data_IF_647881724095
#
_entry.id   IF_647881724095
#
_cell.length_a   1.000
_cell.length_b   1.000
_cell.length_c   1.000
_cell.angle_alpha   90.00
_cell.angle_beta   90.00
_cell.angle_gamma   90.00
#
_symmetry.space_group_name_H-M   'P 1'
#
loop_
_entity.id
_entity.type
_entity.pdbx_description
1 polymer ?
#
# COMPACT_ATOMS: atom_id res chain seq x y z
N UNK A 1 -62.78 -12.16 6.26
CA UNK A 1 -61.43 -11.57 5.55
C UNK A 1 -60.62 -11.83 6.90
N UNK A 2 -59.47 -12.26 6.33
CA UNK A 2 -58.32 -12.47 6.96
C UNK A 2 -57.39 -11.25 6.74
N UNK A 3 -57.22 -10.31 7.46
CA UNK A 3 -56.02 -9.33 6.91
C UNK A 3 -54.28 -9.64 6.62
N UNK A 4 -54.13 -9.22 5.62
CA UNK A 4 -52.49 -9.69 5.08
C UNK A 4 -51.70 -9.08 6.15
N UNK A 5 -51.33 -10.30 6.54
CA UNK A 5 -49.42 -9.43 7.30
C UNK A 5 -48.40 -9.46 6.44
N UNK A 6 -48.43 -7.88 5.88
CA UNK A 6 -47.45 -7.56 4.80
C UNK A 6 -46.43 -7.58 5.87
N UNK A 7 -45.78 -8.64 5.87
CA UNK A 7 -43.79 -8.51 6.15
C UNK A 7 -43.29 -7.46 5.61
N UNK A 8 -43.12 -6.58 6.20
CA UNK A 8 -41.88 -5.69 5.91
C UNK A 8 -40.71 -6.40 5.35
N UNK A 9 -40.71 -6.69 4.58
CA UNK A 9 -39.23 -7.03 3.79
C UNK A 9 -38.34 -5.25 4.16
N UNK A 10 -37.09 -5.25 4.58
CA UNK A 10 -36.60 -4.12 4.69
C UNK A 10 -36.25 -3.84 3.33
N UNK A 11 -36.14 -2.53 2.80
CA UNK A 11 -36.30 -2.13 1.68
C UNK A 11 -34.95 -2.37 1.18
N UNK A 12 -34.86 -3.14 0.12
CA UNK A 12 -33.58 -3.15 -1.03
C UNK A 12 -33.16 -1.45 -1.03
N UNK A 13 -32.65 -1.05 -0.07
CA UNK A 13 -32.34 0.41 -0.07
C UNK A 13 -31.16 0.15 -0.92
N UNK A 14 -31.05 -0.20 -2.27
CA UNK A 14 -30.25 0.67 -3.21
C UNK A 14 -30.36 2.06 -3.01
N UNK A 15 -29.50 2.64 -1.73
CA UNK A 15 -28.54 3.56 -1.70
C UNK A 15 -28.09 3.75 -2.98
N UNK A 16 -28.50 3.53 -4.19
CA UNK A 16 -27.97 4.58 -5.25
C UNK A 16 -27.94 5.80 -4.28
N UNK A 17 -26.91 6.76 -3.77
CA UNK A 17 -26.96 7.70 -3.43
C UNK A 17 -26.37 8.50 -4.42
N UNK A 18 -26.58 9.15 -5.37
CA UNK A 18 -25.71 10.27 -5.92
C UNK A 18 -25.02 11.20 -5.59
N UNK A 19 -24.06 10.29 -5.08
CA UNK A 19 -22.64 10.36 -4.56
C UNK A 19 -22.43 11.62 -5.69
N UNK A 20 -21.84 12.51 -5.38
CA UNK A 20 -21.08 14.10 -6.37
C UNK A 20 -19.72 12.78 -6.25
N UNK A 21 -19.52 13.50 -8.12
CA UNK A 21 -18.29 12.95 -8.53
C UNK A 21 -17.56 13.84 -8.14
N UNK A 22 -16.82 13.06 -6.70
CA UNK A 22 -15.64 13.52 -6.53
C UNK A 22 -14.88 13.32 -7.12
N UNK A 23 -13.62 14.24 -7.27
CA UNK A 23 -12.05 13.71 -7.58
C UNK A 23 -11.53 12.87 -6.94
N UNK A 24 -12.03 12.35 -5.76
CA UNK A 24 -11.63 10.77 -4.42
C UNK A 24 -12.18 10.37 -5.36
N UNK A 25 -12.50 9.76 -7.02
CA UNK A 25 -12.57 8.22 -7.30
C UNK A 25 -11.71 7.00 -6.69
N UNK A 26 -12.57 6.20 -5.64
CA UNK A 26 -11.62 4.80 -4.94
C UNK A 26 -11.15 4.48 -5.51
N UNK A 27 -10.41 3.68 -5.47
CA UNK A 27 -9.23 2.93 -6.14
C UNK A 27 -9.68 1.46 -6.99
N UNK A 28 -9.05 1.60 -8.23
CA UNK A 28 -9.46 0.64 -8.79
C UNK A 28 -10.07 -1.12 -7.88
N UNK A 29 -9.29 -1.42 -7.02
CA UNK A 29 -9.28 -2.52 -6.15
C UNK A 29 -10.71 -1.71 -5.25
N UNK A 30 -10.93 -0.79 -4.55
CA UNK A 30 -12.34 -0.32 -3.85
C UNK A 30 -13.50 -0.50 -5.16
N UNK A 31 -13.45 -0.16 -5.93
CA UNK A 31 -13.95 -0.52 -7.28
C UNK A 31 -14.78 -1.57 -7.95
N UNK A 32 -13.63 -2.15 -7.62
CA UNK A 32 -13.76 -3.85 -7.80
C UNK A 32 -14.23 -4.38 -7.03
N UNK A 33 -14.07 -4.11 -5.83
CA UNK A 33 -14.86 -4.50 -4.44
C UNK A 33 -16.10 -4.74 -4.55
N UNK A 34 -16.50 -3.08 -4.92
CA UNK A 34 -17.88 -2.84 -4.33
C UNK A 34 -18.78 -3.34 -5.81
N UNK A 35 -18.06 -3.30 -6.92
CA UNK A 35 -19.23 -3.98 -7.84
C UNK A 35 -19.19 -5.56 -7.73
N UNK A 36 -18.14 -6.29 -7.26
CA UNK A 36 -18.47 -8.00 -6.92
C UNK A 36 -19.41 -7.95 -5.93
N UNK A 37 -19.37 -7.06 -4.57
CA UNK A 37 -20.18 -7.00 -4.05
C UNK A 37 -21.79 -6.87 -4.06
N UNK A 38 -22.12 -6.21 -4.86
CA UNK A 38 -23.61 -5.73 -5.64
C UNK A 38 -23.83 -6.34 -6.38
N UNK A 39 -22.98 -6.67 -7.23
CA UNK A 39 -23.30 -7.60 -8.78
C UNK A 39 -22.67 -8.92 -8.70
N UNK A 40 -21.59 -8.74 -8.96
CA UNK A 40 -20.27 -10.45 -8.70
C UNK A 40 -20.91 -11.41 -8.28
N UNK A 41 -21.44 -10.79 -6.56
CA UNK A 41 -21.81 -11.90 -5.76
C UNK A 41 -23.39 -12.55 -6.43
N UNK A 42 -23.88 -11.37 -6.99
CA UNK A 42 -25.42 -12.75 -7.14
C UNK A 42 -25.18 -13.23 -8.70
N UNK A 43 -24.30 -12.57 -9.45
CA UNK A 43 -23.81 -13.34 -10.92
C UNK A 43 -23.63 -15.23 -9.92
N UNK A 44 -22.27 -14.84 -9.51
CA UNK A 44 -21.96 -16.34 -9.31
C UNK A 44 -22.53 -16.92 -8.20
N UNK A 45 -23.38 -16.51 -7.47
CA UNK A 45 -24.50 -17.26 -6.83
C UNK A 45 -25.38 -18.01 -7.70
N UNK A 46 -26.03 -17.08 -9.01
CA UNK A 46 -26.62 -17.81 -9.81
C UNK A 46 -25.56 -19.28 -10.33
N UNK A 47 -24.51 -18.51 -10.83
CA UNK A 47 -23.73 -19.68 -11.32
C UNK A 47 -23.59 -21.32 -10.19
N UNK A 48 -23.16 -21.29 -9.46
CA UNK A 48 -23.16 -21.93 -8.31
C UNK A 48 -24.62 -22.79 -8.01
N UNK A 49 -25.26 -21.90 -8.18
CA UNK A 49 -27.24 -22.27 -8.47
C UNK A 49 -27.64 -23.57 -9.47
N UNK A 50 -26.93 -22.96 -10.07
CA UNK A 50 -27.36 -23.49 -11.10
C UNK A 50 -26.36 -25.15 -11.78
N UNK A 51 -25.29 -25.17 -11.03
CA UNK A 51 -24.00 -26.22 -11.33
C UNK A 51 -25.30 -27.41 -9.77
N UNK A 52 -25.28 -26.63 -8.29
CA UNK A 52 -26.09 -27.52 -7.79
C UNK A 52 -26.81 -27.70 -7.74
N UNK A 53 -28.16 -27.30 -8.92
CA UNK A 53 -29.17 -27.60 -9.44
C UNK A 53 -28.86 -28.80 -10.14
N UNK A 54 -28.17 -28.89 -11.04
CA UNK A 54 -27.72 -30.10 -12.13
C UNK A 54 -27.21 -31.08 -11.55
N UNK A 55 -25.69 -31.17 -10.33
CA UNK A 55 -24.96 -32.10 -10.23
C UNK A 55 -26.26 -32.38 -8.59
N UNK A 56 -26.85 -31.59 -8.00
CA UNK A 56 -27.53 -31.77 -6.85
C UNK A 56 -28.99 -32.82 -7.21
N UNK A 57 -29.61 -32.57 -8.80
CA UNK A 57 -30.62 -32.89 -8.91
C UNK A 57 -31.89 -31.84 -7.60
N UNK A 58 -31.16 -30.81 -7.57
CA UNK A 58 -32.24 -29.67 -6.53
C UNK A 58 -33.05 -29.13 -7.83
N UNK A 59 -34.07 -28.78 -7.19
CA UNK A 59 -35.00 -27.46 -8.13
C UNK A 59 -34.28 -26.00 -8.24
N UNK A 60 -33.93 -25.64 -9.60
CA UNK A 60 -33.01 -24.60 -9.86
C UNK A 60 -33.38 -23.03 -9.48
N UNK A 61 -34.76 -23.17 -9.28
CA UNK A 61 -34.74 -21.09 -8.85
C UNK A 61 -34.47 -21.48 -7.05
N UNK A 62 -34.38 -22.87 -6.58
CA UNK A 62 -34.61 -22.60 -5.38
C UNK A 62 -33.05 -22.89 -4.82
N UNK A 63 -32.31 -23.66 -5.75
CA UNK A 63 -30.66 -23.74 -5.50
C UNK A 63 -30.35 -22.31 -6.05
N UNK A 64 -30.60 -21.24 -6.69
CA UNK A 64 -29.83 -20.23 -7.36
C UNK A 64 -30.21 -19.19 -6.38
N UNK A 65 -31.80 -19.32 -5.29
CA UNK A 65 -32.12 -18.04 -4.62
C UNK A 65 -31.08 -18.48 -2.97
N UNK A 66 -30.98 -19.82 -2.80
CA UNK A 66 -30.20 -19.95 -2.07
C UNK A 66 -28.95 -19.66 -1.97
N UNK A 67 -28.11 -19.87 -3.18
CA UNK A 67 -26.75 -19.51 -3.25
C UNK A 67 -26.60 -18.33 -3.10
N UNK A 68 -27.18 -17.09 -4.37
CA UNK A 68 -27.32 -15.83 -4.53
C UNK A 68 -27.49 -15.72 -2.78
N UNK A 69 -28.39 -15.73 -1.73
CA UNK A 69 -28.28 -15.88 -0.10
C UNK A 69 -26.91 -16.09 0.42
N UNK A 70 -26.71 -17.25 0.25
CA UNK A 70 -25.46 -17.98 0.34
C UNK A 70 -24.01 -16.84 0.67
N UNK A 71 -23.68 -16.63 -0.95
CA UNK A 71 -22.59 -15.44 -0.84
C UNK A 71 -22.91 -14.09 -0.28
N UNK A 72 -23.97 -13.56 -0.20
CA UNK A 72 -24.14 -12.08 0.40
C UNK A 72 -23.58 -12.44 1.67
N UNK A 73 -24.21 -13.36 2.85
CA UNK A 73 -23.92 -13.06 4.03
C UNK A 73 -22.46 -14.00 3.92
N UNK A 74 -22.46 -15.15 3.44
CA UNK A 74 -20.58 -14.85 3.14
C UNK A 74 -19.65 -13.74 3.37
N UNK A 75 -20.14 -13.03 2.02
CA UNK A 75 -18.92 -11.70 1.50
C UNK A 75 -19.39 -10.51 3.05
N UNK A 76 -20.35 -10.62 3.70
CA UNK A 76 -20.94 -9.94 4.71
C UNK A 76 -20.32 -10.51 6.09
N UNK A 77 -20.46 -11.83 6.52
CA UNK A 77 -19.80 -11.99 7.57
C UNK A 77 -18.16 -12.61 7.42
N UNK A 78 -17.69 -12.61 5.75
CA UNK A 78 -16.35 -12.69 5.86
C UNK A 78 -15.72 -11.87 5.57
N UNK A 79 -15.84 -10.51 5.39
CA UNK A 79 -15.35 -9.07 5.16
C UNK A 79 -15.29 -8.60 6.79
N UNK A 80 -16.04 -9.06 7.74
CA UNK A 80 -15.77 -8.53 9.12
C UNK A 80 -14.42 -9.56 9.93
N UNK A 81 -15.21 -10.88 9.38
CA UNK A 81 -14.25 -11.87 10.24
C UNK A 81 -12.73 -12.09 9.77
N UNK A 82 -12.41 -11.05 8.52
CA UNK A 82 -11.31 -11.38 7.23
C UNK A 82 -10.68 -9.72 8.70
N UNK A 83 -10.99 -8.91 8.41
CA UNK A 83 -10.64 -7.72 8.86
C UNK A 83 -10.40 -7.82 10.00
N UNK A 84 -10.80 -8.60 10.87
CA UNK A 84 -10.06 -9.06 12.33
C UNK A 84 -9.00 -9.68 12.55
N UNK A 85 -9.02 -10.57 11.70
CA UNK A 85 -8.24 -12.07 11.29
C UNK A 85 -6.72 -10.91 10.89
N UNK A 86 -7.20 -10.14 9.69
CA UNK A 86 -6.30 -9.08 8.97
C UNK A 86 -5.42 -8.48 9.96
N UNK A 87 -6.23 -7.25 10.91
CA UNK A 87 -4.61 -7.18 11.92
C UNK A 87 -4.05 -8.21 13.02
N UNK A 88 -4.51 -9.02 13.04
CA UNK A 88 -3.77 -9.98 13.38
C UNK A 88 -2.64 -10.86 12.92
N UNK A 89 -2.72 -10.89 11.92
CA UNK A 89 -2.03 -11.52 10.61
C UNK A 89 -0.92 -10.08 10.24
N UNK A 90 -1.05 -8.84 10.62
CA UNK A 90 -0.22 -7.04 10.36
C UNK A 90 0.88 -7.69 11.91
N UNK A 91 0.15 -7.68 12.59
CA UNK A 91 1.04 -7.98 14.15
C UNK A 91 2.20 -8.65 13.88
N UNK A 92 1.80 -10.24 13.72
CA UNK A 92 2.82 -11.71 12.94
C UNK A 92 3.49 -11.26 12.05
N UNK A 93 3.39 -11.09 10.70
CA UNK A 93 4.30 -10.74 9.74
C UNK A 93 4.92 -9.62 9.20
N UNK A 94 3.91 -8.42 9.79
CA UNK A 94 4.57 -6.83 9.68
C UNK A 94 5.85 -6.21 10.57
N UNK A 95 5.98 -6.74 11.67
CA UNK A 95 6.29 -6.00 12.92
C UNK A 95 7.64 -5.96 12.72
N UNK A 96 8.22 -6.93 11.83
CA UNK A 96 9.93 -6.91 12.27
C UNK A 96 10.64 -6.25 10.88
N UNK A 97 10.05 -7.14 9.65
CA UNK A 97 10.79 -6.94 8.55
C UNK A 97 9.34 -6.84 7.55
N UNK A 98 8.43 -5.53 7.89
CA UNK A 98 7.39 -5.46 6.48
C UNK A 98 7.43 -6.34 4.84
N UNK A 99 8.83 -5.19 4.35
CA UNK A 99 8.68 -5.82 3.08
C UNK A 99 8.75 -7.34 2.51
N UNK A 100 9.41 -8.15 3.79
CA UNK A 100 9.65 -9.54 3.54
C UNK A 100 8.28 -10.11 3.52
N UNK A 101 7.65 -9.41 5.31
CA UNK A 101 6.18 -10.15 5.49
C UNK A 101 5.08 -10.12 4.54
N UNK A 102 5.11 -9.01 3.94
CA UNK A 102 4.20 -8.80 3.33
C UNK A 102 3.42 -9.89 2.50
N UNK A 103 4.30 -10.69 1.42
CA UNK A 103 4.30 -11.77 0.64
C UNK A 103 3.57 -12.73 1.37
N UNK A 104 3.90 -12.95 2.99
CA UNK A 104 3.59 -14.14 4.07
C UNK A 104 1.85 -13.44 4.16
N UNK A 105 1.84 -12.35 4.57
CA UNK A 105 0.63 -11.56 4.80
C UNK A 105 -0.47 -11.94 3.92
N UNK A 106 -0.14 -11.75 3.06
CA UNK A 106 -0.83 -11.46 1.75
C UNK A 106 -1.65 -13.22 1.60
N UNK A 107 -0.89 -13.91 1.43
CA UNK A 107 -1.05 -15.22 1.01
C UNK A 107 -1.85 -15.89 1.87
N UNK A 108 -1.44 -15.37 3.21
CA UNK A 108 -2.51 -16.14 4.24
C UNK A 108 -3.58 -15.49 4.71
N UNK A 109 -4.21 -13.91 3.66
CA UNK A 109 -5.24 -13.66 3.90
C UNK A 109 -5.81 -13.83 2.70
N UNK A 110 -5.01 -14.92 1.71
CA UNK A 110 -6.10 -15.31 0.55
C UNK A 110 -6.30 -16.54 1.02
N UNK A 111 -5.68 -17.96 1.94
CA UNK A 111 -5.77 -18.78 2.46
C UNK A 111 -6.89 -18.89 3.51
N UNK A 112 -7.07 -17.96 4.27
CA UNK A 112 -8.04 -17.53 5.18
C UNK A 112 -9.58 -17.29 4.91
N UNK A 113 -9.14 -16.66 3.65
CA UNK A 113 -11.09 -16.08 2.85
C UNK A 113 -11.41 -17.18 2.22
N UNK A 114 -10.31 -18.16 1.60
CA UNK A 114 -10.71 -19.48 0.96
C UNK A 114 -11.38 -20.20 1.87
N UNK A 115 -10.38 -20.63 3.09
CA UNK A 115 -11.06 -21.16 4.37
C UNK A 115 -12.68 -20.43 4.98
N UNK A 116 -12.27 -19.31 5.07
CA UNK A 116 -14.08 -19.06 5.96
C UNK A 116 -15.31 -19.05 4.92
N UNK A 117 -14.86 -18.96 3.41
CA UNK A 117 -16.18 -18.75 2.51
C UNK A 117 -17.42 -20.38 2.76
N UNK A 118 -16.53 -20.86 2.08
CA UNK A 118 -17.33 -22.83 2.52
C UNK A 118 -17.60 -22.66 4.05
N UNK A 119 -16.76 -22.30 5.22
CA UNK A 119 -17.49 -22.23 6.41
C UNK A 119 -19.25 -21.17 6.40
N UNK A 120 -18.90 -20.22 5.88
CA UNK A 120 -20.21 -19.51 5.69
C UNK A 120 -21.37 -19.71 4.94
N UNK A 121 -21.21 -20.51 3.57
CA UNK A 121 -21.97 -20.97 2.68
C UNK A 121 -22.02 -22.24 2.97
N UNK A 122 -21.70 -23.38 3.83
CA UNK A 122 -21.92 -24.61 4.16
C UNK A 122 -23.14 -24.81 4.92
N UNK A 123 -24.10 -23.72 5.36
CA UNK A 123 -25.40 -24.35 6.57
C UNK A 123 -26.22 -24.11 5.32
N UNK A 124 -26.37 -23.43 3.74
CA UNK A 124 -27.23 -23.23 3.05
C UNK A 124 -26.99 -24.26 2.24
N UNK A 125 -26.01 -25.13 1.49
CA UNK A 125 -25.77 -25.97 0.91
C UNK A 125 -26.06 -27.26 1.76
N UNK A 126 -26.08 -27.43 2.74
CA UNK A 126 -26.68 -28.34 3.63
C UNK A 126 -28.42 -28.38 3.26
N UNK A 127 -28.62 -26.99 3.71
CA UNK A 127 -29.79 -26.92 3.52
C UNK A 127 -30.93 -27.75 2.02
N UNK A 128 -30.11 -27.19 0.78
CA UNK A 128 -30.53 -27.82 0.24
C UNK A 128 -30.41 -29.45 0.19
N UNK A 129 -29.30 -30.11 0.79
CA UNK A 129 -29.25 -31.38 1.21
C UNK A 129 -30.11 -32.33 1.84
N UNK A 130 -30.94 -31.55 2.62
CA UNK A 130 -31.55 -31.43 3.94
C UNK A 130 -32.16 -32.99 3.63
N UNK A 131 -32.95 -33.39 2.65
CA UNK A 131 -33.69 -34.57 2.70
C UNK A 131 -33.12 -35.57 1.65
N UNK A 132 -31.80 -35.48 1.87
CA UNK A 132 -31.11 -36.58 0.20
C UNK A 132 -30.02 -37.35 1.51
N UNK A 133 -30.03 -38.49 0.90
CA UNK A 133 -28.91 -39.82 1.57
C UNK A 133 -27.61 -39.24 1.49
N UNK A 134 -26.90 -39.34 3.11
CA UNK A 134 -25.64 -39.01 3.17
C UNK A 134 -25.33 -37.40 2.93
N UNK A 135 -26.47 -36.72 3.01
CA UNK A 135 -26.51 -35.22 3.04
C UNK A 135 -25.03 -34.66 3.65
N UNK A 136 -24.49 -34.81 5.02
CA UNK A 136 -23.50 -34.40 4.91
C UNK A 136 -22.40 -34.22 4.31
N UNK A 137 -21.08 -35.62 3.96
CA UNK A 137 -21.07 -35.77 3.06
C UNK A 137 -21.08 -35.23 1.74
N UNK A 138 -22.33 -35.54 0.94
CA UNK A 138 -22.72 -34.57 -0.58
C UNK A 138 -22.50 -33.36 -0.06
N UNK A 139 -22.84 -32.46 0.91
CA UNK A 139 -23.47 -31.30 1.10
C UNK A 139 -21.45 -30.49 1.17
N UNK A 140 -21.12 -31.07 2.12
CA UNK A 140 -19.57 -30.89 1.86
C UNK A 140 -18.64 -30.58 0.37
N UNK A 141 -18.67 -31.75 -0.24
CA UNK A 141 -18.84 -32.01 -1.64
C UNK A 141 -19.26 -31.21 -2.89
N UNK A 142 -20.61 -30.83 -2.85
CA UNK A 142 -21.21 -29.89 -3.73
C UNK A 142 -20.38 -28.21 -2.93
N UNK A 143 -20.29 -28.28 -1.86
CA UNK A 143 -19.99 -27.17 -1.27
C UNK A 143 -18.34 -26.58 -1.81
N UNK A 144 -17.68 -27.47 -1.58
CA UNK A 144 -16.37 -27.13 -2.22
C UNK A 144 -16.36 -27.22 -3.84
N UNK A 145 -17.31 -27.76 -4.36
CA UNK A 145 -17.01 -28.18 -5.48
C UNK A 145 -17.56 -25.95 -6.19
N UNK A 146 -18.61 -26.10 -5.68
CA UNK A 146 -18.96 -24.48 -5.86
C UNK A 146 -18.15 -23.20 -5.87
N UNK A 147 -17.58 -23.77 -4.68
CA UNK A 147 -16.39 -22.68 -4.17
C UNK A 147 -15.23 -22.67 -5.57
N UNK A 148 -14.86 -23.76 -5.71
CA UNK A 148 -13.87 -23.77 -6.99
C UNK A 148 -13.78 -23.30 -8.02
N UNK A 149 -15.66 -23.58 -8.47
CA UNK A 149 -15.65 -22.53 -9.80
C UNK A 149 -16.05 -20.90 -9.72
N UNK A 150 -16.17 -20.68 -8.19
CA UNK A 150 -16.34 -19.32 -7.70
C UNK A 150 -15.08 -18.24 -7.63
N UNK A 151 -13.79 -19.11 -7.61
CA UNK A 151 -12.80 -18.48 -6.85
C UNK A 151 -11.58 -18.55 -8.79
N UNK A 152 -12.36 -19.63 -9.40
CA UNK A 152 -12.17 -19.68 -10.85
C UNK A 152 -12.11 -18.89 -11.60
N UNK A 153 -13.27 -17.62 -10.83
CA UNK A 153 -13.77 -16.39 -11.56
C UNK A 153 -12.94 -15.34 -10.71
N UNK A 154 -12.72 -15.29 -9.50
CA UNK A 154 -12.40 -14.23 -8.53
C UNK A 154 -11.24 -13.94 -8.68
N UNK A 155 -10.17 -15.24 -8.79
CA UNK A 155 -8.44 -14.94 -8.70
C UNK A 155 -8.49 -14.22 -9.87
N UNK A 156 -8.69 -14.36 -10.83
CA UNK A 156 -8.18 -13.57 -12.58
C UNK A 156 -9.00 -12.02 -12.17
N UNK A 157 -10.36 -12.08 -11.65
CA UNK A 157 -10.77 -10.61 -11.17
C UNK A 157 -10.13 -10.01 -10.60
N UNK A 158 -9.67 -10.28 -9.12
CA UNK A 158 -8.95 -9.73 -8.22
C UNK A 158 -7.65 -9.33 -8.57
N UNK A 159 -7.06 -10.12 -9.33
CA UNK A 159 -5.54 -10.14 -10.00
C UNK A 159 -5.29 -9.13 -11.07
N UNK A 160 -6.71 -8.85 -11.72
CA UNK A 160 -6.90 -7.51 -12.77
C UNK A 160 -6.52 -6.43 -11.72
N UNK A 161 -7.47 -6.40 -10.78
CA UNK A 161 -7.70 -5.35 -9.70
C UNK A 161 -6.94 -4.90 -9.01
N UNK A 162 -6.03 -5.68 -8.10
CA UNK A 162 -4.79 -5.36 -7.30
C UNK A 162 -3.55 -4.97 -7.90
N UNK A 163 -2.69 -4.42 -7.39
CA UNK A 163 -1.06 -4.15 -8.04
C UNK A 163 -0.27 -5.00 -6.93
N UNK A 164 0.19 -5.71 -7.53
CA UNK A 164 1.75 -6.22 -6.68
C UNK A 164 2.70 -6.16 -7.03
N UNK A 165 3.45 -5.71 -8.09
CA UNK A 165 4.61 -5.37 -8.49
C UNK A 165 5.25 -5.36 -7.83
N UNK A 166 5.10 -4.28 -6.43
CA UNK A 166 6.08 -3.77 -5.44
C UNK A 166 6.89 -5.49 -4.93
N UNK A 167 5.53 -6.15 -4.25
CA UNK A 167 5.79 -7.74 -3.60
C UNK A 167 6.59 -8.76 -4.89
N UNK A 168 5.79 -8.52 -6.15
CA UNK A 168 6.12 -9.69 -6.51
C UNK A 168 7.32 -9.67 -7.87
N UNK A 169 7.71 -8.37 -8.30
CA UNK A 169 8.75 -8.31 -9.03
C UNK A 169 10.17 -7.67 -8.09
N UNK A 170 9.65 -6.96 -6.79
CA UNK A 170 11.18 -6.66 -6.57
C UNK A 170 11.72 -8.12 -5.58
N UNK A 171 13.31 -7.67 -4.89
CA UNK A 171 13.39 -9.03 -4.31
C UNK A 171 14.29 -7.86 -3.34
N UNK A 172 13.48 -8.15 -1.74
CA UNK A 172 13.60 -7.60 -0.55
C UNK A 172 14.80 -8.22 -0.21
N UNK A 173 15.47 -7.19 0.34
CA UNK A 173 17.27 -7.61 0.77
C UNK A 173 17.61 -7.00 1.84
N UNK A 174 18.36 -7.25 2.52
CA UNK A 174 18.88 -6.36 3.70
C UNK A 174 19.98 -5.44 3.09
N UNK A 175 19.73 -4.38 3.73
CA UNK A 175 20.45 -2.72 3.01
C UNK A 175 22.21 -3.35 3.03
N UNK A 176 22.81 -4.06 4.14
CA UNK A 176 24.34 -4.44 3.63
C UNK A 176 24.65 -5.20 2.41
N UNK A 177 23.34 -5.43 1.96
CA UNK A 177 23.92 -6.07 0.54
C UNK A 177 23.31 -5.21 -0.79
N UNK A 178 22.42 -4.23 -0.13
CA UNK A 178 22.99 -3.10 -1.64
C UNK A 178 23.96 -2.17 -1.69
N UNK A 179 24.33 -2.33 -3.07
CA UNK A 179 25.60 -0.84 -3.27
C UNK A 179 24.47 0.09 -2.83
N UNK A 180 25.51 0.56 -2.15
CA UNK A 180 25.12 2.30 -1.99
C UNK A 180 26.39 3.29 -2.14
N UNK A 181 25.77 4.33 -2.40
CA UNK A 181 26.63 5.84 -2.52
C UNK A 181 27.04 6.20 -1.06
N UNK A 182 28.78 6.25 -0.80
CA UNK A 182 29.02 6.77 0.73
C UNK A 182 29.08 8.11 0.94
N UNK A 183 28.32 8.97 -0.14
CA UNK A 183 28.21 10.97 -0.08
C UNK A 183 27.16 10.91 0.43
N UNK A 184 26.52 10.16 0.61
CA UNK A 184 24.81 9.91 0.80
C UNK A 184 24.50 10.49 2.36
N UNK A 185 23.63 11.45 3.08
CA UNK A 185 23.61 11.27 4.09
C UNK A 185 21.33 11.63 3.89
N UNK A 186 20.63 10.39 4.55
CA UNK A 186 19.32 10.49 5.12
C UNK A 186 18.50 11.27 6.10
N UNK A 187 18.61 12.66 6.16
CA UNK A 187 17.90 13.15 7.43
C UNK A 187 16.48 12.41 7.44
N UNK A 188 15.65 12.12 8.38
CA UNK A 188 14.44 12.11 9.16
C UNK A 188 13.89 12.34 9.92
N UNK A 189 12.23 12.57 10.42
CA UNK A 189 11.39 12.07 11.50
C UNK A 189 11.82 10.54 11.92
N UNK A 190 11.39 10.22 13.35
CA UNK A 190 11.69 9.44 13.89
C UNK A 190 10.00 9.07 13.52
N UNK A 191 9.12 7.86 13.74
CA UNK A 191 7.92 7.59 13.46
C UNK A 191 6.49 8.62 14.16
N UNK A 192 7.15 8.96 15.67
CA UNK A 192 6.51 9.71 16.76
C UNK A 192 6.62 11.29 16.43
N UNK A 193 7.72 11.61 15.29
CA UNK A 193 7.76 13.12 14.73
C UNK A 193 8.52 13.84 16.11
N UNK A 194 9.30 13.05 17.11
CA UNK A 194 9.67 13.90 18.37
C UNK A 194 11.45 13.80 17.86
N UNK A 195 11.71 13.04 16.73
CA UNK A 195 13.54 13.25 17.24
C UNK A 195 14.13 13.48 15.64
N UNK A 196 14.70 13.99 15.00
CA UNK A 196 15.01 14.14 13.84
C UNK A 196 16.74 13.68 13.64
N UNK A 197 16.55 12.68 13.11
CA UNK A 197 18.02 11.48 12.65
C UNK A 197 18.65 12.02 11.60
N UNK A 198 19.92 11.22 11.03
CA UNK A 198 20.73 11.10 10.39
C UNK A 198 21.67 10.37 10.21
N UNK A 199 21.34 9.00 8.94
CA UNK A 199 21.22 8.05 8.23
C UNK A 199 22.44 8.26 7.25
N UNK A 200 23.78 8.17 7.91
CA UNK A 200 24.97 7.79 6.56
C UNK A 200 24.88 6.81 5.96
N UNK A 201 24.16 7.00 4.39
CA UNK A 201 23.97 5.61 3.93
C UNK A 201 25.28 4.51 2.98
N UNK A 202 26.85 5.07 3.10
CA UNK A 202 27.74 5.04 3.07
C UNK A 202 28.34 3.93 4.50
N UNK A 203 27.89 4.54 5.64
CA UNK A 203 28.51 3.73 6.73
C UNK A 203 27.39 2.89 7.53
N UNK A 204 26.30 2.83 7.13
CA UNK A 204 25.37 2.10 7.50
C UNK A 204 24.85 2.96 9.21
N UNK A 205 25.12 4.03 9.43
CA UNK A 205 25.54 4.61 11.28
C UNK A 205 24.08 5.26 10.82
N UNK A 206 23.08 5.33 12.14
CA UNK A 206 22.09 5.93 12.35
C UNK A 206 22.43 7.16 13.62
N UNK A 207 22.30 8.17 13.51
CA UNK A 207 22.39 8.97 14.61
C UNK A 207 21.57 10.17 14.92
N UNK A 208 20.86 10.20 16.04
CA UNK A 208 20.31 11.52 16.42
C UNK A 208 20.68 12.74 16.31
N UNK A 209 19.94 13.67 15.74
CA UNK A 209 20.43 15.28 15.29
C UNK A 209 19.80 16.16 16.65
N UNK A 210 18.91 16.09 16.54
CA UNK A 210 17.83 16.74 17.08
C UNK A 210 16.34 16.59 17.64
N UNK A 211 16.45 17.10 19.26
CA UNK A 211 15.30 16.73 19.58
C UNK A 211 14.48 17.64 19.86
N UNK A 212 12.58 17.26 19.18
CA UNK A 212 11.82 18.26 19.04
C UNK A 212 11.06 17.94 19.95
N UNK A 213 10.56 19.28 20.30
CA UNK A 213 9.81 19.37 21.51
C UNK A 213 8.10 19.09 20.69
N UNK A 214 7.88 17.45 21.78
CA UNK A 214 6.78 16.60 21.46
C UNK A 214 5.73 17.36 20.91
N UNK A 215 5.45 16.89 19.13
CA UNK A 215 4.25 17.55 19.18
C UNK A 215 3.17 16.63 18.67
N UNK A 216 2.16 16.44 19.52
CA UNK A 216 0.52 15.45 19.23
C UNK A 216 -0.16 15.98 17.80
N UNK A 217 0.49 14.85 16.84
CA UNK A 217 -0.56 15.68 15.54
C UNK A 217 -1.93 15.26 16.10
N UNK A 218 -2.26 16.37 15.23
CA UNK A 218 -3.71 17.04 15.51
C UNK A 218 -4.46 16.31 14.14
N UNK A 219 -5.26 14.82 15.11
CA UNK A 219 -5.88 14.21 14.46
C UNK A 219 -6.66 14.72 13.61
N UNK A 220 -7.05 14.79 13.06
CA UNK A 220 -8.50 15.53 11.75
C UNK A 220 -8.18 14.06 10.57
N UNK A 221 -9.36 13.80 10.59
CA UNK A 221 -9.91 12.62 10.10
C UNK A 221 -9.98 12.03 8.62
N UNK A 222 -9.12 12.84 7.86
CA UNK A 222 -9.51 12.19 6.46
C UNK A 222 -7.84 12.67 5.94
N UNK A 223 -6.51 13.51 6.92
CA UNK A 223 -5.33 13.62 5.95
C UNK A 223 -4.53 13.95 7.24
N UNK A 224 -4.18 13.04 7.50
CA UNK A 224 -3.20 13.43 8.58
C UNK A 224 -1.73 14.31 8.44
N UNK A 225 -2.06 15.39 8.41
CA UNK A 225 -0.54 16.06 7.42
C UNK A 225 0.36 16.06 8.84
N UNK A 226 1.52 14.81 8.18
CA UNK A 226 2.64 14.77 8.96
C UNK A 226 3.44 15.94 8.61
N UNK A 227 4.26 16.65 10.03
CA UNK A 227 5.33 16.91 9.57
C UNK A 227 5.97 16.61 8.53
N UNK A 228 7.04 17.14 7.78
CA UNK A 228 7.82 16.70 6.86
C UNK A 228 8.71 17.83 7.28
N UNK A 229 10.10 17.12 6.90
CA UNK A 229 11.64 17.90 6.75
C UNK A 229 11.78 18.63 5.34
N UNK A 230 11.88 19.49 5.03
CA UNK A 230 12.14 20.23 3.95
C UNK A 230 13.80 20.75 3.76
N UNK A 231 14.13 21.07 3.13
CA UNK A 231 15.31 21.96 2.49
C UNK A 231 15.13 23.09 1.85
N UNK A 232 15.95 24.51 2.33
CA UNK A 232 16.26 25.37 1.66
C UNK A 232 17.52 25.92 1.65
N UNK A 233 17.82 26.02 0.18
CA UNK A 233 19.24 26.44 0.01
C UNK A 233 19.60 28.08 -0.07
N UNK A 234 20.62 28.06 0.47
CA UNK A 234 21.02 29.17 0.78
C UNK A 234 22.51 29.67 0.06
N UNK A 235 22.45 29.35 -1.10
CA UNK A 235 23.75 29.54 -1.54
C UNK A 235 24.36 27.82 -2.06
N UNK A 236 26.01 27.89 -1.09
CA UNK A 236 26.53 26.52 -1.06
C UNK A 236 25.69 25.62 0.35
N UNK A 237 25.50 26.30 1.47
CA UNK A 237 24.79 25.81 2.74
C UNK A 237 23.54 25.48 2.32
N UNK A 238 23.03 24.33 3.37
CA UNK A 238 22.00 23.90 2.92
C UNK A 238 21.22 23.88 4.44
N UNK A 239 20.11 24.21 4.85
CA UNK A 239 19.38 24.16 5.98
C UNK A 239 17.95 23.42 5.77
N UNK A 240 17.41 22.47 7.05
CA UNK A 240 16.85 21.89 6.80
C UNK A 240 15.86 22.24 7.66
N UNK A 241 14.25 22.68 7.20
CA UNK A 241 13.62 23.06 8.16
C UNK A 241 12.19 22.20 8.29
N UNK A 242 11.56 22.33 9.51
CA UNK A 242 10.36 21.34 9.82
C UNK A 242 8.87 22.02 9.71
N UNK A 243 8.10 21.34 8.47
CA UNK A 243 6.98 22.03 8.03
C UNK A 243 6.07 21.41 9.05
N UNK A 244 5.02 21.96 9.95
CA UNK A 244 4.40 21.69 10.13
C UNK A 244 2.81 21.18 9.32
N UNK A 245 2.45 21.53 8.53
CA UNK A 245 1.12 21.69 7.55
C UNK A 245 1.75 22.56 6.71
N UNK A 246 1.21 22.16 5.17
CA UNK A 246 1.56 22.21 4.01
C UNK A 246 1.40 23.87 3.80
N UNK A 247 0.14 24.61 5.00
CA UNK A 247 0.17 26.03 4.66
C UNK A 247 1.53 27.03 5.20
N UNK A 248 2.17 26.31 6.38
CA UNK A 248 3.53 26.77 6.95
C UNK A 248 4.87 27.07 6.11
N UNK A 249 4.40 28.27 5.39
CA UNK A 249 5.47 28.90 4.13
C UNK A 249 7.16 28.86 4.63
N UNK A 250 6.92 29.34 6.28
CA UNK A 250 8.22 29.91 6.74
C UNK A 250 8.84 28.46 7.71
N UNK A 251 7.83 27.29 8.34
CA UNK A 251 8.59 26.00 8.63
C UNK A 251 9.49 26.64 9.16
N UNK A 252 9.72 25.74 10.54
CA UNK A 252 11.03 25.80 11.77
C UNK A 252 12.54 25.59 11.28
N UNK A 253 13.49 26.26 11.36
CA UNK A 253 15.03 25.97 11.01
C UNK A 253 14.73 24.45 12.44
N UNK A 254 15.26 23.65 11.71
CA UNK A 254 16.07 22.34 12.42
C UNK A 254 18.06 22.09 12.51
N UNK A 255 18.30 22.29 11.33
CA UNK A 255 19.23 22.08 11.05
C UNK A 255 19.65 23.31 9.96
N UNK A 256 21.09 24.04 10.22
CA UNK A 256 21.76 24.80 9.33
C UNK A 256 22.87 25.01 8.55
N UNK A 257 23.06 25.16 7.83
CA UNK A 257 24.95 25.36 7.29
C UNK A 257 25.65 23.79 6.70
N UNK A 258 24.68 23.14 6.25
CA UNK A 258 25.26 21.52 5.78
C UNK A 258 26.08 22.28 4.64
N UNK A 259 26.90 21.62 4.68
CA UNK A 259 27.18 21.50 2.66
C UNK A 259 27.19 20.23 2.30
N UNK A 260 26.60 20.45 1.04
CA UNK A 260 26.21 19.34 0.22
C UNK A 260 25.64 19.58 -1.38
N UNK A 261 25.23 19.14 -1.72
CA UNK A 261 24.11 19.02 -3.23
C UNK A 261 23.03 18.30 -2.22
N UNK A 262 21.72 19.60 -2.40
CA UNK A 262 20.71 19.13 -2.30
C UNK A 262 19.45 19.79 -3.47
N UNK A 263 18.31 19.40 -3.98
CA UNK A 263 17.28 19.94 -4.53
C UNK A 263 16.37 20.78 -3.36
N UNK A 264 16.15 21.84 -3.59
CA UNK A 264 15.05 22.44 -2.73
C UNK A 264 13.75 22.11 -2.85
N UNK A 265 13.16 21.26 -1.89
CA UNK A 265 12.32 20.54 -1.91
C UNK A 265 10.95 21.94 -1.50
N UNK A 266 9.60 21.43 -2.73
CA UNK A 266 8.55 22.31 -2.21
C UNK A 266 7.95 21.97 -1.27
N UNK A 267 7.37 22.97 -0.67
CA UNK A 267 6.53 23.25 0.76
C UNK A 267 5.09 22.46 0.19
N UNK A 268 4.85 22.73 -0.50
CA UNK A 268 3.31 22.30 -1.52
C UNK A 268 3.68 20.83 -1.20
N UNK A 269 2.90 20.14 -0.40
CA UNK A 269 2.71 18.38 -1.01
C UNK A 269 2.00 18.27 -2.23
N UNK A 270 2.81 18.36 -3.45
CA UNK A 270 2.51 17.72 -4.56
C UNK A 270 2.30 16.51 -4.39
N UNK A 271 0.80 16.38 -4.32
CA UNK A 271 0.47 14.55 -4.60
C UNK A 271 0.54 14.83 -5.75
N UNK A 272 1.56 13.18 -6.31
CA UNK A 272 1.85 13.24 -7.66
C UNK A 272 2.74 13.83 -8.34
N UNK A 273 3.84 14.85 -7.88
CA UNK A 273 5.00 15.00 -8.56
C UNK A 273 6.82 14.94 -8.10
N UNK A 274 7.22 14.82 -9.22
CA UNK A 274 8.34 14.42 -9.50
C UNK A 274 9.29 13.94 -8.25
N UNK A 275 9.87 12.29 -8.16
CA UNK A 275 10.81 11.78 -7.44
C UNK A 275 11.61 13.56 -7.84
N UNK A 276 12.77 14.03 -6.98
CA UNK A 276 13.85 14.64 -6.69
C UNK A 276 15.02 13.67 -7.64
N UNK A 277 16.11 14.52 -8.51
CA UNK A 277 16.90 13.63 -9.27
C UNK A 277 17.96 14.15 -9.38
N UNK A 278 18.80 13.57 -8.41
CA UNK A 278 20.32 13.81 -8.39
C UNK A 278 21.29 13.49 -9.49
N UNK A 279 20.48 12.57 -10.27
CA UNK A 279 21.69 12.12 -11.42
C UNK A 279 21.87 13.42 -12.13
N UNK A 280 22.90 13.22 -12.67
CA UNK A 280 23.52 13.82 -13.82
C UNK A 280 22.38 13.90 -15.38
N UNK A 281 21.85 15.11 -15.92
CA UNK A 281 20.54 14.92 -16.91
C UNK A 281 20.90 14.70 -18.11
N UNK A 282 22.57 13.99 -18.53
CA UNK A 282 23.02 12.62 -19.41
C UNK A 282 22.65 11.66 -19.18
N UNK A 283 22.59 11.70 -17.79
CA UNK A 283 22.88 10.19 -17.55
C UNK A 283 21.20 9.34 -17.61
N UNK A 284 20.23 10.33 -17.45
CA UNK A 284 19.13 10.08 -17.08
C UNK A 284 18.09 9.44 -18.30
N UNK A 285 18.59 7.60 -18.86
CA UNK A 285 18.11 6.91 -19.51
C UNK A 285 16.25 6.71 -18.80
N UNK A 286 16.83 6.79 -17.79
CA UNK A 286 15.01 6.40 -16.74
C UNK A 286 14.43 8.10 -16.37
N UNK A 287 13.15 8.01 -15.92
CA UNK A 287 12.39 9.13 -15.52
C UNK A 287 11.57 8.34 -14.17
N UNK A 288 11.56 8.72 -13.42
CA UNK A 288 11.09 8.08 -12.34
C UNK A 288 9.95 9.14 -11.77
N UNK A 289 8.64 8.87 -10.88
CA UNK A 289 7.73 9.48 -11.05
C UNK A 289 6.86 8.72 -9.79
N UNK A 290 6.64 9.21 -8.46
CA UNK A 290 5.65 8.62 -7.54
C UNK A 290 4.16 8.70 -8.00
N UNK A 291 3.00 7.63 -7.23
CA UNK A 291 1.96 7.94 -7.25
C UNK A 291 1.20 9.21 -7.30
N UNK A 292 0.30 9.14 -8.00
CA UNK A 292 -0.29 10.68 -8.27
C UNK A 292 -1.50 10.51 -7.34
N UNK A 293 -2.22 9.57 -7.38
CA UNK A 293 -3.73 9.47 -6.51
C UNK A 293 -3.87 8.41 -5.53
N UNK A 294 -3.33 7.07 -6.53
CA UNK A 294 -3.61 6.05 -5.50
C UNK A 294 -2.20 5.06 -5.53
N UNK A 295 -2.15 4.06 -4.43
CA UNK A 295 -1.12 2.88 -4.20
C UNK A 295 -1.03 2.26 -5.41
N UNK A 296 -2.11 2.03 -5.95
CA UNK A 296 -2.05 0.93 -7.14
C UNK A 296 -0.87 1.63 -8.11
N UNK A 297 -0.94 2.74 -8.16
CA UNK A 297 0.06 3.46 -9.23
C UNK A 297 1.25 3.12 -8.87
N UNK A 298 2.08 3.32 -7.47
CA UNK A 298 3.15 3.02 -7.26
C UNK A 298 4.40 3.71 -7.88
N UNK A 299 5.43 3.23 -7.92
CA UNK A 299 6.87 3.99 -8.20
C UNK A 299 6.61 3.77 -9.86
N UNK A 300 6.77 4.53 -10.67
CA UNK A 300 6.21 4.39 -12.60
C UNK A 300 7.62 4.86 -12.78
N UNK A 301 7.89 3.95 -13.90
CA UNK A 301 9.51 3.75 -14.54
C UNK A 301 9.52 4.52 -15.91
N UNK A 302 9.99 5.74 -16.86
CA UNK A 302 9.94 4.95 -18.10
C UNK A 302 11.19 5.49 -18.65
N UNK A 303 11.39 4.82 -20.01
CA UNK A 303 12.91 4.98 -20.46
C UNK A 303 12.53 5.93 -21.60
N UNK A 304 13.33 6.67 -21.87
CA UNK A 304 13.25 7.67 -22.83
C UNK A 304 13.70 6.87 -24.13
N UNK A 305 14.82 6.32 -24.00
CA UNK A 305 15.20 5.69 -25.75
C UNK A 305 15.03 4.47 -26.07
N UNK A 306 14.34 3.21 -24.91
CA UNK A 306 13.17 2.26 -25.49
C UNK A 306 11.90 2.43 -25.47
N UNK A 307 11.28 3.42 -24.96
CA UNK A 307 9.96 3.43 -24.60
C UNK A 307 8.94 2.07 -23.31
N UNK A 308 10.17 1.49 -22.50
CA UNK A 308 9.73 1.02 -21.82
C UNK A 308 8.89 1.44 -20.47
N UNK A 309 7.90 0.85 -19.84
CA UNK A 309 7.26 1.19 -18.88
C UNK A 309 7.57 0.37 -17.41
N UNK A 310 8.14 0.53 -16.55
CA UNK A 310 7.96 -0.17 -15.29
C UNK A 310 6.86 0.16 -14.48
N UNK A 311 6.58 -0.10 -13.34
CA UNK A 311 5.54 0.03 -12.36
C UNK A 311 5.46 -0.63 -10.83
N UNK A 312 5.80 -0.08 -9.85
CA UNK A 312 6.16 -1.08 -8.91
C UNK A 312 5.15 -0.18 -7.37
N UNK A 313 3.58 -0.53 -7.49
CA UNK A 313 2.74 -0.42 -6.66
C UNK A 313 2.71 -1.80 -5.86
N UNK A 314 1.46 -1.40 -4.85
CA UNK A 314 1.09 -2.47 -3.42
C UNK A 314 -0.20 -1.61 -3.65
N UNK A 315 -1.15 -2.18 -3.67
CA UNK A 315 -2.63 -2.26 -2.66
C UNK A 315 -2.99 -3.82 -3.40
N UNK A 316 -3.26 -4.14 -1.96
CA UNK A 316 -4.10 -5.56 -1.63
C UNK A 316 -5.32 -5.11 -0.23
N UNK A 317 -5.94 -5.68 -0.36
CA UNK A 317 -6.73 -6.10 0.82
C UNK A 317 -6.25 -5.67 2.31
N UNK A 318 -6.73 -4.57 2.81
CA UNK A 318 -6.35 -3.73 4.38
C UNK A 318 -4.91 -3.30 4.27
N UNK A 319 -4.01 -3.32 2.61
CA UNK A 319 -2.81 -2.94 2.91
C UNK A 319 -2.39 -2.07 1.65
N UNK A 320 -2.57 -0.77 1.43
CA UNK A 320 -2.28 -0.08 0.80
C UNK A 320 -1.11 0.57 1.07
N UNK A 321 -0.13 0.69 0.18
CA UNK A 321 1.49 1.32 0.28
C UNK A 321 2.02 2.50 -0.29
N UNK A 322 1.90 3.57 -0.13
CA UNK A 322 2.13 4.93 -0.71
C UNK A 322 3.30 5.68 -0.88
N UNK A 323 3.72 5.06 -1.96
CA UNK A 323 5.57 5.44 -2.34
C UNK A 323 5.65 6.99 -1.98
N UNK A 324 6.17 7.68 -1.69
CA UNK A 324 6.52 9.00 -1.22
C UNK A 324 7.78 9.46 -1.17
N UNK A 325 8.00 11.18 -1.00
CA UNK A 325 9.51 11.84 -0.75
C UNK A 325 10.62 10.86 -1.55
N UNK A 326 10.33 10.75 -2.86
CA UNK A 326 11.45 9.80 -3.33
C UNK A 326 12.31 10.42 -4.23
N UNK A 327 13.92 10.35 -4.10
CA UNK A 327 14.87 10.71 -4.62
C UNK A 327 15.59 9.84 -5.07
N UNK A 328 16.49 10.34 -6.36
CA UNK A 328 16.89 8.98 -7.38
C UNK A 328 18.42 9.93 -7.37
N UNK A 329 19.20 8.43 -7.49
CA UNK A 329 20.25 8.61 -6.53
C UNK A 329 21.42 8.07 -8.25
N UNK A 330 22.43 8.32 -8.31
CA UNK A 330 23.01 7.72 -8.99
C UNK A 330 22.94 6.14 -9.42
N UNK A 331 23.18 5.24 -10.45
CA UNK A 331 22.71 4.39 -10.83
C UNK A 331 21.60 3.72 -11.06
N UNK A 332 20.29 4.66 -11.30
CA UNK A 332 18.78 4.70 -10.88
C UNK A 332 18.55 3.74 -9.19
N UNK A 333 19.12 4.39 -8.79
CA UNK A 333 18.84 3.90 -6.86
C UNK A 333 18.01 5.08 -6.68
N UNK A 334 16.53 4.51 -5.84
CA UNK A 334 15.53 5.19 -5.48
C UNK A 334 15.87 5.20 -4.10
N UNK A 335 15.68 6.59 -3.33
CA UNK A 335 15.57 6.83 -1.62
C UNK A 335 13.93 6.83 -1.59
N UNK A 336 13.36 6.16 -0.77
CA UNK A 336 12.13 6.80 -0.52
C UNK A 336 11.17 6.30 0.53
N UNK A 337 9.81 6.90 0.82
CA UNK A 337 9.53 6.70 1.84
C UNK A 337 8.17 5.37 1.40
N UNK A 338 7.65 4.70 2.50
CA UNK A 338 6.47 3.93 2.25
C UNK A 338 6.05 3.46 3.35
N UNK A 339 4.90 4.15 3.90
CA UNK A 339 4.19 4.26 5.41
C UNK A 339 5.65 5.48 6.01
N UNK A 340 5.98 4.39 7.16
CA UNK A 340 6.93 5.01 8.18
C UNK A 340 7.98 4.26 8.21
N UNK A 341 8.54 3.61 7.22
CA UNK A 341 9.71 3.02 6.42
C UNK A 341 10.31 4.10 5.62
N UNK A 342 11.75 3.95 5.65
CA UNK A 342 12.56 4.75 4.62
C UNK A 342 13.31 3.10 4.11
N UNK A 343 13.18 3.57 2.68
CA UNK A 343 13.98 2.48 1.67
C UNK A 343 14.46 2.55 0.54
N UNK A 344 15.44 1.76 -0.05
CA UNK A 344 16.10 2.14 -1.12
C UNK A 344 16.05 0.69 -1.90
N UNK A 345 15.32 1.06 -3.16
CA UNK A 345 15.38 0.57 -4.23
C UNK A 345 16.28 1.09 -5.41
N UNK A 346 17.23 -0.74 -5.60
CA UNK A 346 18.39 -0.31 -7.01
C UNK A 346 17.32 -1.04 -8.26
N UNK A 347 16.89 -0.26 -8.48
CA UNK A 347 15.95 -0.27 -9.79
C UNK A 347 16.55 -1.55 -11.11
N UNK A 348 18.10 -1.33 -11.74
CA UNK A 348 18.40 -2.17 -12.28
C UNK A 348 18.61 -3.33 -11.70
N UNK A 349 18.74 -3.59 -10.43
CA UNK A 349 18.65 -5.09 -10.08
C UNK A 349 17.01 -5.86 -9.49
N UNK A 350 16.42 -4.97 -9.64
CA UNK A 350 15.08 -5.14 -9.01
C UNK A 350 15.36 -5.47 -7.39
N UNK A 351 16.09 -4.88 -6.57
CA UNK A 351 16.00 -5.02 -5.29
C UNK A 351 15.64 -4.10 -4.40
N UNK A 352 14.74 -4.31 -3.56
CA UNK A 352 14.35 -3.34 -2.25
C UNK A 352 15.43 -3.46 -1.09
N UNK A 353 15.46 -2.45 -0.61
CA UNK A 353 15.83 -2.71 1.03
C UNK A 353 15.15 -1.35 1.51
N UNK A 354 15.35 -1.87 3.40
CA UNK A 354 14.36 -1.01 4.17
C UNK A 354 16.29 -0.36 4.83
N UNK A 355 15.77 0.96 4.74
CA UNK A 355 17.26 1.67 5.68
C UNK A 355 17.06 1.73 6.54
N UNK A 356 15.74 2.41 7.33
CA UNK A 356 15.69 2.73 8.66
C UNK A 356 13.87 2.85 8.97
N UNK A 357 13.22 3.11 9.85
CA UNK A 357 12.02 3.72 10.25
C UNK A 357 11.62 4.83 10.61
N UNK A 358 10.80 5.78 9.82
CA UNK A 358 11.01 6.84 9.62
C UNK A 358 10.34 7.59 8.92
N UNK A 359 10.21 9.01 8.33
CA UNK A 359 9.33 9.80 8.28
C UNK A 359 9.80 11.08 7.21
N UNK A 360 9.38 11.68 6.23
CA UNK A 360 9.91 12.99 5.35
C UNK A 360 11.09 12.74 5.34
N UNK A 361 11.96 11.40 4.12
CA UNK A 361 13.66 11.38 4.10
C UNK A 361 13.74 12.81 3.12
N UNK A 362 14.90 13.46 3.63
CA UNK A 362 15.43 14.38 2.96
C UNK A 362 16.91 13.74 2.91
N UNK A 363 17.15 13.53 1.66
CA UNK A 363 18.96 13.13 0.78
C UNK A 363 19.37 14.45 0.87
N UNK A 364 21.14 14.40 1.34
CA UNK A 364 21.81 14.91 0.83
C UNK A 364 22.76 14.80 0.69
N UNK A 365 23.56 14.68 -0.70
CA UNK A 365 24.99 14.50 -1.15
C UNK A 365 26.14 15.26 -0.35
N UNK A 366 26.58 14.74 0.35
CA UNK A 366 27.55 16.04 0.95
C UNK A 366 29.10 15.59 0.47
N UNK A 367 29.46 17.07 0.22
CA UNK A 367 30.89 17.20 -0.30
C UNK A 367 31.69 16.36 0.81
N UNK A 368 32.75 15.95 -0.23
CA UNK A 368 33.90 15.04 0.97
C UNK A 368 34.55 16.39 1.46
N UNK A 369 34.65 16.80 2.89
CA UNK A 369 35.63 17.38 3.41
C UNK A 369 37.49 17.41 2.92
N UNK A 370 37.85 16.08 2.69
CA UNK A 370 38.99 15.94 2.32
C UNK A 370 40.02 16.91 1.59
N UNK A 371 39.09 17.87 0.61
CA UNK A 371 39.83 18.84 -0.55
C UNK A 371 40.06 20.18 0.16
N UNK A 372 39.66 20.44 1.32
CA UNK A 372 39.88 21.63 1.78
C UNK A 372 40.83 21.69 2.59
N UNK A 373 42.14 22.91 2.17
CA UNK A 373 43.44 22.55 2.71
C UNK A 373 42.99 23.57 4.37
N UNK A 374 43.30 22.45 5.31
CA UNK A 374 43.07 23.07 6.87
C UNK A 374 43.65 24.31 6.74
N UNK A 375 42.44 25.41 7.12
CA UNK A 375 42.65 26.90 7.03
C UNK A 375 43.44 26.84 8.24
N UNK A 376 44.77 26.97 7.79
CA UNK A 376 45.72 27.50 8.86
C UNK A 376 45.76 28.74 9.40
N UNK A 377 44.98 28.60 10.61
CA UNK A 377 44.73 29.99 11.69
C UNK A 377 46.20 30.48 11.64
N UNK A 378 46.23 31.92 11.46
CA UNK A 378 47.47 32.79 11.57
C UNK A 378 47.40 32.89 12.70
N UNK A 379 48.35 32.39 13.32
CA UNK A 379 49.19 32.70 14.28
C UNK A 379 49.11 33.72 14.70
N UNK A 380 48.40 34.43 15.52
CA UNK A 380 48.54 35.76 16.37
C UNK A 380 49.81 35.67 17.13
#
# INVERSE_FOLDING_TARGET
MKASRWVHLPPISLLVVAIPAHANMGTPLMWGTLLHLYIGNAFIGILEGLILAKLGGFGKTKSILTMIAANYVSALWGFNTLGIVAEQLKSVFLSEDPLMGVRYYFYSLIAVAIFLTPVFEYPFVLFLCWNRPRKWIRSIGLCLLAQAISYAILIPYYSWATSTTLMTELDPVPISEMERPRDVSIYYLTPNCAEVHRFDLGNLSDSEVVKLDIWEPNQTFLHIELPKLVTRVNGELIDILLQKDYRDEEGMLVLSGLKGECVETSLFPTYGHDFTDFRNPDDRKWTFHGPHSWAVEGIKGFNKETEERVWYGLEIPYIEWYPCNGTILDGDRIVFQLEDMICLLDFPKKRIARICQGRGPVVIREIQRDSFPSATHPQS
#
